data_IF_124682416295
#
_entry.id   IF_124682416295
#
_cell.length_a   1.000
_cell.length_b   1.000
_cell.length_c   1.000
_cell.angle_alpha   90.00
_cell.angle_beta   90.00
_cell.angle_gamma   90.00
#
_symmetry.space_group_name_H-M   'P 1'
#
loop_
_entity.id
_entity.type
_entity.pdbx_description
1 polymer ?
#
# COMPACT_ATOMS: atom_id res chain seq x y z
N UNK A 1 -21.85 37.26 -7.96
CA UNK A 1 -21.05 37.30 -7.04
C UNK A 1 -21.19 36.91 -5.74
N UNK A 2 -21.23 36.15 -5.14
CA UNK A 2 -21.22 35.66 -3.69
C UNK A 2 -19.64 35.27 -3.05
N UNK A 3 -19.32 36.86 -2.70
CA UNK A 3 -17.78 36.16 -1.71
C UNK A 3 -18.85 35.94 -0.07
N UNK A 4 -18.56 35.11 -0.24
CA UNK A 4 -19.03 34.47 0.97
C UNK A 4 -17.26 34.69 2.26
N UNK A 5 -17.70 35.69 3.04
CA UNK A 5 -16.57 36.18 3.65
C UNK A 5 -16.68 35.27 4.65
N UNK A 6 -16.47 34.49 4.83
CA UNK A 6 -15.65 33.46 5.72
C UNK A 6 -14.15 34.50 6.93
N UNK A 7 -14.92 34.97 8.02
CA UNK A 7 -14.22 35.09 8.76
C UNK A 7 -14.08 33.83 9.49
N UNK A 8 -13.11 33.06 9.20
CA UNK A 8 -12.89 31.56 10.05
C UNK A 8 -11.34 31.65 10.54
N UNK A 9 -10.72 31.88 11.35
CA UNK A 9 -9.46 32.63 12.11
C UNK A 9 -8.96 31.47 12.76
N UNK A 10 -9.25 30.07 12.45
CA UNK A 10 -8.86 29.21 13.34
C UNK A 10 -9.38 27.92 13.59
N UNK A 11 -10.72 28.06 13.96
CA UNK A 11 -11.39 26.00 13.87
C UNK A 11 -11.31 25.28 12.72
N UNK A 12 -12.01 26.01 11.49
CA UNK A 12 -11.50 25.31 10.19
C UNK A 12 -10.34 25.25 9.75
N UNK A 13 -9.28 25.42 10.03
CA UNK A 13 -7.77 25.37 10.27
C UNK A 13 -7.34 24.16 11.21
N UNK A 14 -7.93 24.06 12.34
CA UNK A 14 -7.90 22.99 12.94
C UNK A 14 -8.57 21.53 12.75
N UNK A 15 -9.35 22.10 12.42
CA UNK A 15 -10.21 20.50 11.94
C UNK A 15 -9.51 20.15 10.21
N UNK A 16 -9.23 20.87 9.76
CA UNK A 16 -8.38 20.06 8.35
C UNK A 16 -6.92 19.81 9.13
N UNK A 17 -6.57 20.68 9.85
CA UNK A 17 -5.22 19.77 10.64
C UNK A 17 -5.73 18.53 11.43
N UNK A 18 -6.69 18.34 11.67
CA UNK A 18 -7.13 16.65 12.17
C UNK A 18 -7.45 16.04 11.35
N UNK A 19 -8.11 16.50 10.14
CA UNK A 19 -8.20 15.33 9.12
C UNK A 19 -7.31 14.96 8.43
N UNK A 20 -5.97 15.90 8.27
CA UNK A 20 -4.97 15.34 7.81
C UNK A 20 -4.15 14.78 8.40
N UNK A 21 -4.04 14.84 10.14
CA UNK A 21 -3.10 13.70 10.94
C UNK A 21 -3.80 12.43 11.00
N UNK A 22 -5.33 12.17 10.86
CA UNK A 22 -6.30 10.89 10.98
C UNK A 22 -5.81 10.11 9.77
N UNK A 23 -5.46 10.74 8.41
CA UNK A 23 -4.76 10.27 7.02
C UNK A 23 -3.97 9.86 7.01
N UNK A 24 -2.78 10.99 7.68
CA UNK A 24 -1.70 10.26 8.01
C UNK A 24 -1.36 8.97 9.13
N UNK A 25 -2.33 8.90 9.98
CA UNK A 25 -2.07 7.76 10.67
C UNK A 25 -2.76 6.56 10.31
N UNK A 26 -3.56 6.91 9.27
CA UNK A 26 -4.75 5.27 9.26
C UNK A 26 -3.76 4.58 7.96
N UNK A 27 -2.34 4.93 7.72
CA UNK A 27 -1.23 4.24 6.82
C UNK A 27 -0.65 3.22 7.73
N UNK A 28 -0.61 3.45 8.99
CA UNK A 28 0.06 2.32 9.20
C UNK A 28 -1.15 1.29 10.65
N UNK A 29 -2.47 2.10 10.04
CA UNK A 29 -3.23 1.07 11.22
C UNK A 29 -3.74 -0.48 10.48
N UNK A 30 -3.97 -0.44 8.98
CA UNK A 30 -4.43 -1.17 7.72
C UNK A 30 -2.67 -1.97 7.88
N UNK A 31 -1.81 -2.32 8.53
CA UNK A 31 -0.89 -3.16 8.24
C UNK A 31 -0.89 -4.09 9.30
N UNK A 32 -2.20 -3.88 9.99
CA UNK A 32 -2.93 -5.17 11.48
C UNK A 32 -3.90 -5.86 10.36
N UNK A 33 -4.42 -5.36 10.01
CA UNK A 33 -5.83 -5.93 9.37
C UNK A 33 -5.52 -6.28 7.79
N UNK A 34 -4.57 -6.01 7.20
CA UNK A 34 -4.69 -5.98 5.37
C UNK A 34 -3.77 -7.37 4.75
N UNK A 35 -3.11 -7.81 6.58
CA UNK A 35 -2.16 -9.16 5.72
C UNK A 35 -0.42 -8.88 6.32
N UNK A 36 -0.23 -9.67 6.05
CA UNK A 36 1.99 -9.65 6.34
C UNK A 36 2.08 -9.35 4.86
N UNK A 37 2.42 -7.55 4.55
CA UNK A 37 3.00 -7.71 3.06
C UNK A 37 4.72 -7.33 3.87
N UNK A 38 5.41 -8.46 4.77
CA UNK A 38 6.81 -8.61 4.95
C UNK A 38 7.55 -9.02 3.45
N UNK A 39 7.03 -9.63 3.02
CA UNK A 39 7.49 -10.80 1.46
C UNK A 39 7.30 -9.88 0.97
N UNK A 40 6.48 -8.94 0.62
CA UNK A 40 6.24 -7.49 -0.80
C UNK A 40 7.43 -6.17 -0.51
N UNK A 41 7.23 -6.28 1.09
CA UNK A 41 8.54 -5.36 1.56
C UNK A 41 10.16 -5.75 1.20
N UNK A 42 10.57 -7.15 0.83
CA UNK A 42 11.94 -7.71 1.28
C UNK A 42 11.82 -7.59 -0.50
N UNK A 43 10.91 -8.05 -1.32
CA UNK A 43 10.90 -7.98 -2.60
C UNK A 43 10.86 -6.57 -3.72
N UNK A 44 10.76 -6.03 -2.71
CA UNK A 44 10.75 -4.45 -2.97
C UNK A 44 12.26 -4.01 -2.89
N UNK A 45 12.88 -4.33 -1.83
CA UNK A 45 14.16 -4.08 -1.43
C UNK A 45 15.55 -4.68 -2.47
N UNK A 46 14.70 -6.27 -3.01
CA UNK A 46 15.65 -6.53 -4.16
C UNK A 46 15.84 -5.69 -5.54
N UNK A 47 14.28 -5.60 -6.02
CA UNK A 47 13.54 -5.47 -7.08
C UNK A 47 14.18 -3.45 -7.41
N UNK A 48 14.14 -2.91 -6.43
CA UNK A 48 14.07 -1.51 -6.51
C UNK A 48 15.60 -1.26 -6.06
N UNK A 49 16.57 -2.20 -5.37
CA UNK A 49 18.10 -1.68 -5.51
C UNK A 49 18.80 -2.48 -6.61
N UNK A 50 18.12 -3.25 -7.64
CA UNK A 50 18.87 -3.54 -8.63
C UNK A 50 18.35 -2.65 -9.80
N UNK A 51 17.68 -1.81 -9.65
CA UNK A 51 17.43 -0.74 -10.95
C UNK A 51 17.84 0.61 -10.67
N UNK A 52 17.93 1.03 -9.24
CA UNK A 52 18.69 2.18 -9.13
C UNK A 52 19.43 2.29 -7.83
N UNK A 53 20.39 3.20 -7.41
CA UNK A 53 20.49 3.35 -6.04
C UNK A 53 20.01 4.09 -5.29
N UNK A 54 19.21 3.39 -4.53
CA UNK A 54 17.67 3.39 -4.26
C UNK A 54 17.30 4.55 -3.47
N UNK A 55 16.69 5.65 -3.66
CA UNK A 55 16.39 6.93 -3.59
C UNK A 55 15.08 6.57 -2.82
N UNK A 56 15.15 6.97 -1.24
CA UNK A 56 13.89 6.68 -0.27
C UNK A 56 12.70 6.85 -0.79
N UNK A 57 12.21 7.95 -1.88
CA UNK A 57 11.39 8.21 -2.73
C UNK A 57 10.56 7.00 -3.46
N UNK A 58 11.39 6.08 -4.26
CA UNK A 58 11.22 4.80 -5.02
C UNK A 58 10.94 4.03 -4.06
N UNK A 59 11.38 3.57 -3.20
CA UNK A 59 11.04 2.19 -2.11
C UNK A 59 10.35 2.80 -1.35
N UNK A 60 9.36 3.98 -0.93
CA UNK A 60 8.42 4.16 -0.63
C UNK A 60 7.34 4.24 -1.16
N UNK A 61 7.55 4.34 -2.45
CA UNK A 61 6.43 4.08 -3.48
C UNK A 61 6.38 2.50 -3.66
N UNK A 62 7.39 2.07 -3.55
CA UNK A 62 7.21 0.72 -3.87
C UNK A 62 6.12 -0.31 -2.58
N UNK A 63 6.75 0.14 -1.32
CA UNK A 63 6.40 -0.18 0.13
C UNK A 63 4.41 0.29 -0.11
N UNK A 64 3.79 1.54 -0.40
CA UNK A 64 2.46 2.26 -0.19
C UNK A 64 1.98 1.26 -1.61
N UNK A 65 2.43 0.54 -2.77
CA UNK A 65 1.86 -0.09 -3.64
C UNK A 65 1.87 -1.69 -2.74
N UNK A 66 2.52 -2.65 -2.18
CA UNK A 66 2.44 -3.37 -1.59
C UNK A 66 0.60 -3.41 -0.80
N UNK A 67 0.95 -2.05 0.19
CA UNK A 67 -0.44 -1.80 1.12
C UNK A 67 -1.65 -1.35 0.20
N UNK A 68 -1.51 -1.13 -1.24
CA UNK A 68 -2.39 -0.62 -1.72
C UNK A 68 -3.44 -2.24 -2.35
N UNK A 69 -2.52 -2.37 -2.53
CA UNK A 69 -2.63 -4.22 -3.13
C UNK A 69 -4.09 -4.93 -2.23
N UNK A 70 -3.34 -4.96 -1.01
CA UNK A 70 -3.73 -5.44 0.11
C UNK A 70 -5.25 -4.95 0.05
N UNK A 71 -5.38 -3.66 0.35
CA UNK A 71 -7.06 -2.76 -0.01
C UNK A 71 -7.47 -3.45 -0.84
N UNK A 72 -6.95 -3.44 -2.06
CA UNK A 72 -7.56 -3.51 -3.62
C UNK A 72 -8.40 -5.52 -3.13
N UNK A 73 -7.77 -5.82 -2.91
CA UNK A 73 -7.34 -7.98 -2.48
C UNK A 73 -8.59 -7.77 -1.22
N UNK A 74 -8.81 -7.22 -0.13
CA UNK A 74 -9.67 -6.86 0.43
C UNK A 74 -11.06 -6.62 0.11
N UNK A 75 -11.15 -5.37 -0.92
CA UNK A 75 -12.29 -5.10 -1.19
C UNK A 75 -12.49 -5.77 -2.77
N UNK A 76 -12.29 -7.05 -3.23
CA UNK A 76 -12.29 -7.20 -4.52
C UNK A 76 -12.70 -9.05 -3.79
N UNK A 77 -12.40 -9.47 -3.03
CA UNK A 77 -12.41 -10.26 -2.20
C UNK A 77 -11.65 -11.50 -2.91
N UNK A 78 -12.31 -13.23 -3.33
CA UNK A 78 -12.01 -13.77 -4.12
C UNK A 78 -11.97 -13.37 -5.74
N UNK A 79 -12.64 -12.35 -6.14
CA UNK A 79 -13.35 -12.61 -7.17
C UNK A 79 -11.65 -12.25 -8.54
N UNK A 80 -10.54 -11.93 -7.87
CA UNK A 80 -9.56 -12.43 -8.61
C UNK A 80 -8.00 -11.73 -8.08
N UNK A 81 -7.08 -12.40 -7.86
CA UNK A 81 -5.45 -11.34 -7.45
C UNK A 81 -5.41 -10.64 -9.01
N UNK A 82 -5.66 -11.00 -10.11
CA UNK A 82 -5.33 -10.34 -11.10
C UNK A 82 -6.44 -8.89 -11.07
N UNK A 83 -7.44 -9.12 -11.11
CA UNK A 83 -8.19 -7.41 -10.89
C UNK A 83 -8.06 -6.78 -9.96
N UNK A 84 -7.69 -7.55 -8.95
CA UNK A 84 -6.81 -6.76 -7.93
C UNK A 84 -5.51 -6.24 -7.92
N UNK A 85 -4.78 -6.77 -8.53
CA UNK A 85 -3.54 -6.39 -9.19
C UNK A 85 -3.68 -4.64 -10.28
N UNK A 86 -4.89 -5.39 -10.84
CA UNK A 86 -4.74 -4.27 -12.09
C UNK A 86 -5.40 -2.74 -12.04
N UNK A 87 -6.43 -2.95 -10.63
CA UNK A 87 -6.78 -1.64 -9.77
C UNK A 87 -5.85 -1.20 -8.96
N UNK A 88 -5.00 -1.72 -8.54
CA UNK A 88 -3.80 -1.42 -7.52
C UNK A 88 -2.64 -0.15 -8.72
N UNK A 89 -2.60 -1.31 -9.82
CA UNK A 89 -1.50 -0.32 -10.96
C UNK A 89 -2.33 0.36 -11.66
N UNK A 90 -3.30 0.88 -11.77
CA UNK A 90 -4.39 1.78 -12.09
C UNK A 90 -4.12 3.10 -11.40
N UNK A 91 -4.40 2.95 -9.95
CA UNK A 91 -3.71 3.73 -8.42
C UNK A 91 -2.75 4.22 -9.20
N UNK A 92 -1.66 3.36 -9.10
CA UNK A 92 -0.48 3.73 -9.12
C UNK A 92 -0.23 4.52 -10.34
N UNK A 93 -0.98 4.24 -11.07
CA UNK A 93 -0.66 5.23 -12.66
C UNK A 93 -0.82 6.49 -12.74
N UNK A 94 -2.31 6.93 -11.53
CA UNK A 94 -2.74 8.10 -11.11
C UNK A 94 -2.17 8.93 -10.17
N UNK A 95 -1.67 8.38 -9.20
CA UNK A 95 -1.05 8.90 -7.80
C UNK A 95 0.83 9.11 -8.04
N UNK A 96 0.87 8.64 -9.09
CA UNK A 96 2.77 9.49 -9.73
C UNK A 96 2.90 9.42 -10.76
N UNK A 97 3.43 10.96 -10.93
CA UNK A 97 4.10 11.34 -12.08
C UNK A 97 5.34 11.23 -12.37
N UNK A 98 5.93 10.60 -11.45
CA UNK A 98 7.45 10.35 -11.83
C UNK A 98 7.82 8.71 -12.25
N UNK A 99 7.83 8.54 -13.42
CA UNK A 99 7.70 7.16 -14.32
C UNK A 99 8.87 6.09 -12.87
N UNK A 100 9.87 6.84 -12.57
CA UNK A 100 10.17 5.23 -11.54
C UNK A 100 9.72 5.28 -10.17
N UNK A 101 9.42 6.31 -9.66
CA UNK A 101 8.37 5.94 -8.55
C UNK A 101 6.59 5.45 -8.97
N UNK A 102 6.35 5.44 -9.89
CA UNK A 102 5.25 4.60 -10.67
C UNK A 102 5.03 3.47 -10.87
N UNK A 103 6.73 2.59 -11.23
CA UNK A 103 7.01 1.33 -11.53
C UNK A 103 7.44 0.76 -10.00
N UNK A 104 8.01 1.55 -9.37
CA UNK A 104 8.46 0.99 -8.18
C UNK A 104 7.13 0.67 -7.16
N UNK A 105 5.83 1.54 -7.29
CA UNK A 105 4.68 0.99 -6.94
C UNK A 105 3.85 0.32 -7.45
N UNK A 106 4.30 0.00 -8.81
CA UNK A 106 3.72 -1.02 -9.32
C UNK A 106 4.12 -2.61 -9.75
N UNK A 107 5.69 -2.42 -8.92
CA UNK A 107 6.54 -3.46 -8.33
C UNK A 107 5.61 -4.07 -7.56
N UNK A 108 5.45 -3.03 -6.44
CA UNK A 108 4.58 -3.31 -5.08
C UNK A 108 3.51 -4.21 -5.41
N UNK A 109 2.10 -3.41 -6.30
CA UNK A 109 1.25 -4.22 -6.76
C UNK A 109 1.50 -5.76 -7.01
N UNK A 110 2.38 -5.88 -8.01
CA UNK A 110 3.28 -7.19 -8.73
C UNK A 110 3.55 -8.22 -7.18
N UNK A 111 4.18 -7.88 -6.24
CA UNK A 111 5.51 -8.21 -5.65
C UNK A 111 4.53 -9.48 -4.61
N UNK A 112 3.41 -9.00 -4.72
CA UNK A 112 2.36 -9.65 -3.96
C UNK A 112 2.02 -11.14 -3.75
N UNK A 113 1.89 -12.34 -3.02
CA UNK A 113 1.72 -13.39 -3.17
C UNK A 113 0.25 -13.89 -3.79
N UNK A 114 -0.24 -14.89 -4.35
CA UNK A 114 -1.23 -14.90 -4.81
C UNK A 114 -2.24 -16.07 -3.37
N UNK A 115 -3.20 -15.68 -3.49
CA UNK A 115 -4.63 -16.65 -2.16
C UNK A 115 -4.07 -18.18 -2.14
N UNK A 116 -3.52 -18.47 -3.04
CA UNK A 116 -3.20 -19.98 -2.54
C UNK A 116 -1.40 -20.12 -2.15
N UNK A 117 -0.71 -18.95 -2.38
CA UNK A 117 0.55 -18.55 -1.31
C UNK A 117 0.39 -18.05 -0.09
N UNK A 118 -1.03 -17.75 0.31
CA UNK A 118 -1.27 -17.47 1.66
C UNK A 118 -1.66 -18.55 1.84
N UNK A 119 -2.01 -18.98 1.74
CA UNK A 119 -2.72 -20.35 2.36
C UNK A 119 -1.85 -21.44 2.77
N UNK A 120 -1.30 -21.41 1.98
CA UNK A 120 0.22 -22.28 2.14
C UNK A 120 1.05 -21.86 2.96
N UNK A 121 1.41 -20.65 3.09
CA UNK A 121 2.40 -20.03 4.33
C UNK A 121 1.98 -20.42 5.30
N UNK A 122 0.38 -20.13 5.77
CA UNK A 122 -0.65 -19.85 6.84
C UNK A 122 -0.36 -21.70 7.62
N UNK A 123 -0.54 -22.71 6.45
CA UNK A 123 -0.51 -23.88 6.92
C UNK A 123 1.06 -24.17 7.06
N UNK A 124 1.73 -23.82 6.58
CA UNK A 124 3.38 -23.80 6.61
C UNK A 124 4.10 -23.60 8.40
N UNK A 125 3.22 -22.39 8.67
CA UNK A 125 3.79 -21.84 10.16
C UNK A 125 2.71 -22.62 10.76
N UNK A 126 1.24 -23.13 10.71
CA UNK A 126 0.45 -23.81 11.64
C UNK A 126 1.16 -25.34 12.05
N UNK A 127 1.96 -25.82 11.22
CA UNK A 127 2.70 -26.57 11.32
C UNK A 127 3.88 -27.05 11.78
N UNK A 128 4.43 -25.77 12.14
CA UNK A 128 5.66 -25.29 12.78
C UNK A 128 6.07 -25.68 14.42
N UNK A 129 4.24 -25.00 14.93
CA UNK A 129 4.38 -24.98 16.38
C UNK A 129 4.06 -26.18 16.93
N UNK A 130 4.46 -26.92 16.77
CA UNK A 130 3.90 -28.48 16.85
C UNK A 130 4.79 -29.52 17.20
N UNK A 131 6.45 -29.05 17.09
CA UNK A 131 7.45 -29.84 17.75
C UNK A 131 8.51 -28.90 18.36
N UNK A 132 8.07 -28.99 20.08
CA UNK A 132 9.22 -29.16 20.82
C UNK A 132 8.50 -29.89 22.02
#
# INVERSE_FOLDING_TARGET
>A
MLQVGCRVCGVCAVVSLLFVALVAASSDLFDNQLGDISYCKKQCQITVRNKSPAKDSIMSACHRGCRLYSICQFVNGDTGFNNSKEECQGACQEAYTKLLEQEACSTGCSSQPAEPEIKRRKVNTSWGWGGG
#
